data_IF_731723942187
#
_entry.id   IF_731723942187
#
_cell.length_a   1.000
_cell.length_b   1.000
_cell.length_c   1.000
_cell.angle_alpha   90.00
_cell.angle_beta   90.00
_cell.angle_gamma   90.00
#
_symmetry.space_group_name_H-M   'P 1'
#
loop_
_entity.id
_entity.type
_entity.pdbx_description
1 polymer ?
#
# COMPACT_ATOMS: atom_id res chain seq x y z
N UNK A 1 21.46 -24.43 6.78
CA UNK A 1 20.06 -24.22 6.71
C UNK A 1 18.88 -23.50 7.43
N UNK A 2 18.61 -22.20 6.80
CA UNK A 2 18.01 -21.13 6.96
C UNK A 2 16.46 -21.62 7.69
N UNK A 3 16.65 -21.62 9.15
CA UNK A 3 15.22 -22.06 9.68
C UNK A 3 14.30 -21.17 9.76
N UNK A 4 13.09 -20.81 8.66
CA UNK A 4 12.78 -20.10 8.45
C UNK A 4 10.98 -20.36 9.13
N UNK A 5 10.83 -18.96 9.54
CA UNK A 5 10.16 -18.81 10.88
C UNK A 5 8.45 -18.80 10.12
N UNK A 6 7.34 -19.39 11.30
CA UNK A 6 6.33 -19.14 10.96
C UNK A 6 5.84 -17.62 10.65
N UNK A 7 5.39 -17.08 9.45
CA UNK A 7 5.00 -15.67 9.68
C UNK A 7 4.42 -14.96 10.80
N UNK A 8 4.88 -14.08 11.23
CA UNK A 8 4.23 -13.42 12.40
C UNK A 8 4.21 -11.68 12.08
N UNK A 9 4.65 -11.38 10.81
CA UNK A 9 4.54 -10.15 10.60
C UNK A 9 3.79 -9.48 9.15
N UNK A 10 3.44 -8.62 8.49
CA UNK A 10 2.88 -8.21 7.52
C UNK A 10 3.58 -6.86 6.92
N UNK A 11 4.51 -6.81 5.89
CA UNK A 11 4.55 -5.73 5.35
C UNK A 11 3.92 -4.65 4.01
N UNK A 12 4.11 -3.94 3.99
CA UNK A 12 3.02 -3.24 2.70
C UNK A 12 4.08 -2.21 2.07
N UNK A 13 4.44 -2.50 0.82
CA UNK A 13 5.40 -1.53 0.08
C UNK A 13 4.76 -1.40 -0.94
N UNK A 14 4.88 0.33 -0.97
CA UNK A 14 3.93 0.91 -1.62
C UNK A 14 5.25 1.98 -2.45
N UNK A 15 5.08 2.71 -3.91
CA UNK A 15 5.71 3.98 -3.84
C UNK A 15 4.90 5.17 -3.41
N UNK A 16 5.46 6.20 -2.91
CA UNK A 16 5.18 7.36 -1.82
C UNK A 16 3.96 7.98 -3.38
N UNK A 17 4.14 8.14 -4.22
CA UNK A 17 3.43 8.50 -5.59
C UNK A 17 2.95 7.17 -6.57
N UNK A 18 1.87 7.71 -6.96
CA UNK A 18 1.51 6.84 -8.38
C UNK A 18 2.46 7.58 -9.31
N UNK A 19 1.97 6.65 -10.54
CA UNK A 19 2.60 6.81 -11.75
C UNK A 19 1.75 7.99 -12.15
N UNK A 20 2.30 8.65 -13.44
CA UNK A 20 1.64 9.12 -14.53
C UNK A 20 0.12 9.33 -14.84
N UNK A 21 -0.38 7.67 -14.31
CA UNK A 21 -1.64 7.77 -15.06
C UNK A 21 -2.19 6.82 -13.66
N UNK A 22 -1.84 7.81 -12.26
CA UNK A 22 -2.43 7.45 -11.11
C UNK A 22 -2.47 5.95 -10.56
N UNK A 23 -1.43 5.35 -11.41
CA UNK A 23 -1.30 3.65 -11.01
C UNK A 23 -0.36 3.19 -9.53
N UNK A 24 -0.45 2.65 -9.31
CA UNK A 24 0.35 2.05 -7.91
C UNK A 24 0.28 0.60 -7.87
N UNK A 25 1.89 0.10 -7.45
CA UNK A 25 2.37 -1.31 -7.76
C UNK A 25 1.74 -1.31 -6.04
N UNK A 26 1.39 -2.08 -5.76
CA UNK A 26 1.05 -2.64 -4.19
C UNK A 26 1.98 -4.17 -4.23
N UNK A 27 2.86 -4.17 -2.78
CA UNK A 27 3.32 -5.47 -2.66
C UNK A 27 3.13 -5.82 -1.47
N UNK A 28 2.55 -7.17 -0.99
CA UNK A 28 2.19 -7.65 0.68
C UNK A 28 3.68 -8.18 0.71
N UNK A 29 4.15 -8.49 1.85
CA UNK A 29 4.84 -9.74 2.52
C UNK A 29 5.03 -9.95 3.89
N UNK A 30 5.12 -11.30 3.69
CA UNK A 30 4.41 -11.85 5.12
C UNK A 30 6.00 -12.67 5.37
N UNK A 31 6.33 -12.27 6.86
CA UNK A 31 7.75 -11.73 7.34
C UNK A 31 7.52 -13.00 8.38
N UNK A 32 8.56 -13.28 8.88
CA UNK A 32 8.52 -14.00 10.12
C UNK A 32 9.61 -12.42 10.99
N UNK A 33 10.03 -12.99 12.50
CA UNK A 33 10.50 -12.02 13.30
C UNK A 33 11.67 -11.38 13.14
N UNK A 34 12.44 -12.28 12.00
CA UNK A 34 13.65 -11.34 11.70
C UNK A 34 14.11 -10.96 10.21
N UNK A 35 12.57 -10.55 9.45
CA UNK A 35 11.75 -9.55 8.72
C UNK A 35 12.51 -10.25 7.46
N UNK A 36 12.62 -11.77 7.73
CA UNK A 36 12.45 -12.53 6.43
C UNK A 36 11.34 -12.87 5.44
N UNK A 37 11.39 -12.78 4.32
CA UNK A 37 10.16 -13.10 3.63
C UNK A 37 9.53 -14.58 3.39
N UNK A 38 8.78 -15.17 4.25
CA UNK A 38 8.47 -16.62 4.50
C UNK A 38 7.42 -17.15 3.90
N UNK A 39 8.14 -18.30 3.16
CA UNK A 39 6.51 -19.13 1.83
C UNK A 39 5.47 -18.91 3.09
N UNK A 40 4.28 -18.59 2.15
CA UNK A 40 2.71 -19.14 2.76
C UNK A 40 2.11 -20.29 2.34
N UNK A 41 1.36 -20.75 2.97
CA UNK A 41 0.80 -21.63 2.83
C UNK A 41 -1.08 -21.29 2.59
N UNK A 42 -1.92 -22.13 2.28
CA UNK A 42 -3.57 -21.10 1.72
C UNK A 42 -3.63 -20.45 3.16
N UNK A 43 -4.63 -19.37 2.38
CA UNK A 43 -4.15 -18.10 3.50
C UNK A 43 -5.30 -17.02 2.55
N UNK A 44 -5.77 -15.92 3.30
CA UNK A 44 -6.46 -14.32 2.98
C UNK A 44 -6.15 -13.59 3.59
N UNK A 45 -5.74 -12.31 3.02
CA UNK A 45 -5.83 -11.32 3.88
C UNK A 45 -6.64 -10.25 3.47
N UNK A 46 -7.41 -9.71 4.08
CA UNK A 46 -8.10 -8.09 4.18
C UNK A 46 -7.63 -7.34 4.08
N UNK A 47 -8.20 -6.50 3.17
CA UNK A 47 -7.30 -4.84 2.49
C UNK A 47 -8.33 -4.09 3.17
N UNK A 48 -8.03 -2.94 3.76
CA UNK A 48 -8.65 -2.03 4.23
C UNK A 48 -8.21 -0.41 3.43
N UNK A 49 -8.61 0.60 3.00
CA UNK A 49 -7.80 1.68 2.51
C UNK A 49 -8.53 2.91 3.38
N UNK A 50 -7.99 3.97 3.50
CA UNK A 50 -8.35 5.43 3.59
C UNK A 50 -7.67 6.17 2.57
N UNK A 51 -8.79 6.27 1.79
CA UNK A 51 -8.65 7.50 0.75
C UNK A 51 -9.74 6.73 -0.20
N UNK A 52 -9.21 7.37 -1.74
CA UNK A 52 -10.23 6.93 -2.43
C UNK A 52 -9.25 6.29 -3.97
N UNK A 53 -9.66 4.83 -3.65
CA UNK A 53 -8.92 3.57 -4.49
C UNK A 53 -9.89 2.78 -5.60
N UNK A 54 -8.99 3.16 -6.47
CA UNK A 54 -9.75 1.99 -7.16
C UNK A 54 -9.38 0.75 -7.94
N UNK A 55 -9.80 -0.29 -8.20
CA UNK A 55 -9.49 -1.70 -8.50
C UNK A 55 -8.62 -2.13 -7.66
N UNK A 56 -8.70 -1.82 -6.19
CA UNK A 56 -8.35 -2.60 -5.28
C UNK A 56 -9.23 -3.56 -4.87
N UNK A 57 -8.30 -4.60 -4.71
CA UNK A 57 -9.52 -5.91 -4.19
C UNK A 57 -9.24 -5.80 -2.51
N UNK A 58 -10.87 -5.86 -1.82
CA UNK A 58 -10.66 -5.60 -0.22
C UNK A 58 -10.57 -6.99 0.14
N UNK A 59 -10.32 -8.18 -0.36
CA UNK A 59 -9.87 -9.07 0.01
C UNK A 59 -9.04 -10.13 -1.09
N UNK A 60 -7.82 -10.89 -0.71
CA UNK A 60 -6.95 -11.76 -1.61
C UNK A 60 -6.73 -13.38 -0.70
N UNK A 61 -7.42 -13.91 -1.48
CA UNK A 61 -6.81 -15.78 -1.42
C UNK A 61 -5.98 -15.84 -1.98
N UNK A 62 -5.17 -16.74 -1.56
CA UNK A 62 -4.02 -17.95 -1.74
C UNK A 62 -3.52 -19.26 -1.21
N UNK A 63 -3.51 -20.07 -2.29
CA UNK A 63 -3.00 -21.31 -1.94
C UNK A 63 -1.33 -21.69 -1.88
N UNK A 64 -0.61 -21.07 -2.49
CA UNK A 64 0.37 -21.51 -2.20
C UNK A 64 1.60 -19.93 -2.64
N UNK A 65 2.20 -19.17 -1.39
CA UNK A 65 3.29 -18.11 -2.10
C UNK A 65 4.74 -18.26 -1.75
N UNK A 66 5.02 -18.83 -2.60
CA UNK A 66 6.88 -19.38 -2.18
C UNK A 66 8.10 -18.42 -1.85
N UNK A 67 7.05 -16.92 -2.04
CA UNK A 67 8.47 -15.93 -1.86
C UNK A 67 7.59 -15.31 -0.69
N UNK A 68 6.97 -15.54 0.12
CA UNK A 68 5.42 -14.74 1.13
C UNK A 68 5.04 -13.56 0.28
N UNK A 69 5.15 -13.38 -0.96
CA UNK A 69 4.95 -12.31 -2.00
C UNK A 69 3.48 -12.22 -2.69
N UNK A 70 2.52 -10.76 -2.10
CA UNK A 70 1.66 -11.25 -2.98
C UNK A 70 1.75 -9.81 -3.67
N UNK A 71 1.48 -9.55 -5.06
CA UNK A 71 1.81 -8.35 -5.79
C UNK A 71 -0.34 -8.10 -6.41
N UNK A 72 -0.32 -7.16 -5.90
CA UNK A 72 -1.59 -5.77 -6.47
C UNK A 72 -1.41 -5.47 -7.53
N UNK A 73 -1.73 -5.48 -8.60
CA UNK A 73 -1.36 -5.06 -9.93
C UNK A 73 -3.09 -4.11 -10.53
N UNK A 74 -2.64 -3.11 -10.53
CA UNK A 74 -3.47 -2.01 -11.46
C UNK A 74 -4.54 -1.30 -10.07
N UNK A 75 -4.01 -1.36 -9.24
CA UNK A 75 -4.69 -0.25 -8.34
C UNK A 75 -4.09 1.21 -8.47
N UNK A 76 -5.40 1.62 -8.54
CA UNK A 76 -5.29 3.06 -9.06
C UNK A 76 -5.85 3.97 -7.36
N UNK A 77 -5.00 5.00 -7.43
CA UNK A 77 -5.56 6.51 -6.42
C UNK A 77 -5.68 7.35 -7.10
N UNK A 78 -6.92 7.65 -6.67
CA UNK A 78 -7.58 9.02 -6.94
C UNK A 78 -8.15 10.78 -6.12
N UNK A 79 -7.82 9.63 -4.92
CA UNK A 79 -7.75 10.93 -3.81
C UNK A 79 -7.00 12.18 -4.29
N UNK A 80 -7.48 13.75 -3.29
CA UNK A 80 -7.31 14.66 -3.51
C UNK A 80 -6.34 15.12 -2.04
N UNK A 81 -6.35 14.33 -1.43
CA UNK A 81 -5.48 14.24 0.01
C UNK A 81 -4.73 12.95 0.03
N UNK A 82 -3.92 12.68 0.97
CA UNK A 82 -2.82 11.50 1.20
C UNK A 82 -3.89 10.21 1.19
N UNK A 83 -3.53 9.08 1.05
CA UNK A 83 -4.02 8.05 1.31
C UNK A 83 -3.28 6.73 1.68
N UNK A 84 -3.85 5.69 2.15
CA UNK A 84 -3.08 4.70 3.41
C UNK A 84 -4.08 3.61 2.94
N UNK A 85 -3.16 2.45 2.87
CA UNK A 85 -3.37 0.63 2.52
C UNK A 85 -3.57 0.23 3.74
N UNK A 86 -4.31 -0.18 4.64
CA UNK A 86 -4.51 -1.32 5.82
C UNK A 86 -4.36 -2.79 5.35
N UNK A 87 -3.53 -3.46 5.46
CA UNK A 87 -3.39 -5.27 5.19
C UNK A 87 -3.14 -5.79 6.89
N UNK A 88 -4.81 -7.19 6.28
CA UNK A 88 -4.53 -7.82 7.62
C UNK A 88 -4.71 -9.13 7.21
N UNK A 89 -3.86 -10.13 7.42
CA UNK A 89 -3.68 -11.76 7.73
C UNK A 89 -4.64 -11.78 8.51
N UNK A 90 -5.78 -12.56 7.40
CA UNK A 90 -6.80 -13.26 8.40
C UNK A 90 -6.44 -14.78 9.33
N UNK A 91 -5.57 -15.18 8.73
CA UNK A 91 -4.70 -16.30 9.87
C UNK A 91 -4.31 -16.02 10.78
N UNK A 92 -3.52 -14.84 10.53
CA UNK A 92 -2.57 -14.57 11.88
C UNK A 92 -2.65 -13.48 12.88
N UNK A 93 -3.88 -12.78 12.40
CA UNK A 93 -4.43 -11.72 12.79
C UNK A 93 -3.61 -10.69 12.50
N UNK A 94 -2.22 -10.35 12.22
CA UNK A 94 -1.06 -9.27 12.28
C UNK A 94 -1.97 -8.80 10.93
N UNK A 95 -1.57 -7.28 11.60
CA UNK A 95 -2.31 -6.10 10.72
C UNK A 95 -0.76 -5.43 10.24
N UNK A 96 -0.82 -4.50 9.14
CA UNK A 96 0.05 -3.38 8.83
C UNK A 96 -0.87 -2.46 8.65
N UNK A 97 -0.18 -1.30 8.56
CA UNK A 97 -0.90 0.64 7.44
C UNK A 97 0.34 0.78 7.05
N UNK A 98 0.23 1.11 5.66
CA UNK A 98 1.03 1.36 4.40
C UNK A 98 1.96 3.14 4.72
N UNK A 99 2.78 3.42 4.56
CA UNK A 99 3.38 4.48 4.70
C UNK A 99 1.96 5.53 3.54
N UNK A 100 2.39 6.84 3.93
CA UNK A 100 1.09 7.17 3.21
C UNK A 100 1.39 7.77 1.73
N UNK A 101 0.57 7.50 0.87
CA UNK A 101 0.29 7.37 -0.25
C UNK A 101 -0.35 8.95 -1.39
N UNK A 102 0.76 9.68 -1.56
CA UNK A 102 1.12 11.46 -1.56
C UNK A 102 -0.64 10.98 -3.35
N UNK A 103 -1.17 12.08 -3.30
CA UNK A 103 -1.67 12.85 -4.60
C UNK A 103 -0.89 12.59 -5.84
N UNK A 104 -0.93 11.91 -6.80
CA UNK A 104 -0.03 11.75 -7.85
C UNK A 104 0.00 12.97 -8.91
N UNK A 105 1.32 13.18 -9.67
CA UNK A 105 1.30 14.80 -10.33
C UNK A 105 -0.19 14.64 -11.30
N UNK A 106 -0.74 15.85 -10.72
CA UNK A 106 -2.00 16.55 -11.67
C UNK A 106 -1.62 16.64 -12.60
N UNK A 107 -2.05 15.83 -14.09
CA UNK A 107 -1.44 16.01 -15.16
C UNK A 107 -2.54 17.63 -15.74
N UNK A 108 -2.11 18.08 -14.83
CA UNK A 108 -3.08 19.79 -14.62
C UNK A 108 -3.01 20.43 -13.64
N UNK A 109 -2.08 20.19 -12.50
CA UNK A 109 -0.95 21.37 -12.25
C UNK A 109 -0.83 22.56 -13.22
N UNK A 110 -1.62 23.21 -13.84
CA UNK A 110 -1.57 24.91 -13.92
C UNK A 110 -0.32 25.15 -13.03
N UNK A 111 0.11 25.25 -12.89
CA UNK A 111 1.50 26.16 -11.52
C UNK A 111 0.40 27.46 -11.36
N UNK A 112 -0.14 26.80 -9.97
CA UNK A 112 -0.93 27.99 -9.57
C UNK A 112 0.55 28.17 -7.94
N UNK A 113 1.58 28.20 -8.02
CA UNK A 113 2.37 28.71 -7.40
C UNK A 113 1.38 30.00 -6.82
N UNK A 114 0.77 29.75 -5.17
CA UNK A 114 -0.29 30.80 -4.92
C UNK A 114 0.69 32.10 -5.03
N UNK A 115 -0.22 32.65 -5.28
CA UNK A 115 0.41 34.55 -5.11
C UNK A 115 0.02 34.55 -3.35
N UNK A 116 1.36 35.09 -3.11
CA UNK A 116 1.33 34.88 -1.81
C UNK A 116 0.89 36.72 -1.84
N UNK A 117 -0.22 36.98 -1.42
CA UNK A 117 -0.65 38.02 -1.22
C UNK A 117 -0.28 38.66 0.25
N UNK A 118 0.62 38.91 0.31
CA UNK A 118 1.20 39.83 1.61
C UNK A 118 -0.50 41.35 1.82
N UNK A 119 -1.19 40.95 2.52
CA UNK A 119 -2.00 42.28 3.31
C UNK A 119 -0.50 42.71 4.38
N UNK A 120 -0.04 43.78 3.60
CA UNK A 120 0.16 44.89 4.71
C UNK A 120 -0.77 45.89 4.72
N UNK A 121 -1.82 45.50 5.90
CA UNK A 121 -2.63 46.72 6.28
C UNK A 121 -1.80 48.09 7.14
N UNK A 122 -1.93 48.78 6.35
CA UNK A 122 -1.55 50.22 6.90
C UNK A 122 -2.71 51.16 7.65
#
# INVERSE_FOLDING_TARGET
>A
MQVQGRPVQVEIRTKPMPDQHGRLSVSIFMKDQYDNPVPMEAGSVRIETMGDFDNLQERLEWTLSRKGLLLLHGVCYKGKQSGRIKVIDEVTGSEMVSHAILPGPINGMRHSFGEIHFHTGI
#
